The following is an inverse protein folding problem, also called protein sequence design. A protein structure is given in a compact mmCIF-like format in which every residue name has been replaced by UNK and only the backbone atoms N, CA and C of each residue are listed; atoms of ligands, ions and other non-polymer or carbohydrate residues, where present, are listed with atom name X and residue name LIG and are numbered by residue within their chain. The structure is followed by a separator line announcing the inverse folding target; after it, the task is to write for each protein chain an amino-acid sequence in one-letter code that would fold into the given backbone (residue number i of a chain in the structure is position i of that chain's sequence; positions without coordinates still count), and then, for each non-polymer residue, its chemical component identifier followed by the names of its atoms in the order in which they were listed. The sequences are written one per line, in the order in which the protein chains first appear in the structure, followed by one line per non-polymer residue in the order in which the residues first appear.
data_IF_700112398129
#
_entry.id   IF_700112398129
#
_cell.length_a   1.000
_cell.length_b   1.000
_cell.length_c   1.000
_cell.angle_alpha   90.00
_cell.angle_beta   90.00
_cell.angle_gamma   90.00
#
_symmetry.space_group_name_H-M   'P 1'
#
loop_
_entity.id
_entity.type
_entity.pdbx_description
1 polymer ?
#
# COMPACT_ATOMS: atom_id res chain seq x y z
N UNK A 1 -19.39 -10.58 -11.34
CA UNK A 1 -20.53 -10.19 -10.39
C UNK A 1 -19.87 -9.12 -9.12
N UNK A 2 -19.94 -7.86 -9.00
CA UNK A 2 -18.93 -7.24 -8.66
C UNK A 2 -20.06 -6.78 -7.25
N UNK A 3 -19.35 -7.48 -5.89
CA UNK A 3 -20.34 -6.80 -5.14
C UNK A 3 -19.84 -5.51 -4.22
N UNK A 4 -20.40 -4.79 -4.02
CA UNK A 4 -19.94 -3.42 -3.30
C UNK A 4 -19.67 -3.72 -2.32
N UNK A 5 -18.78 -2.71 -1.49
CA UNK A 5 -18.33 -2.70 -0.51
C UNK A 5 -18.66 -1.54 0.68
N UNK A 6 -19.00 -1.75 1.93
CA UNK A 6 -19.27 -0.81 2.57
C UNK A 6 -18.14 0.40 3.09
N UNK A 7 -16.49 0.35 2.85
CA UNK A 7 -15.77 0.69 3.04
C UNK A 7 -15.65 1.90 1.58
N UNK A 8 -15.96 3.40 2.00
CA UNK A 8 -15.42 4.25 1.59
C UNK A 8 -14.38 4.89 1.47
N UNK A 9 -13.01 4.27 0.88
CA UNK A 9 -11.68 4.98 0.66
C UNK A 9 -11.79 5.76 -0.09
N UNK A 10 -11.97 7.27 0.48
CA UNK A 10 -11.67 8.39 -0.44
C UNK A 10 -10.22 9.15 -0.02
N UNK A 11 -9.42 9.34 -0.83
CA UNK A 11 -8.10 9.93 -0.86
C UNK A 11 -7.97 11.45 -1.75
N UNK A 12 -7.63 12.22 -0.53
CA UNK A 12 -7.45 13.57 -1.57
C UNK A 12 -5.94 13.56 -2.13
N UNK A 13 -5.71 14.22 -3.53
CA UNK A 13 -4.16 14.45 -4.22
C UNK A 13 -3.38 14.54 -3.27
N UNK A 14 -1.90 14.02 -3.33
CA UNK A 14 -0.87 13.43 -2.67
C UNK A 14 -0.85 12.84 -1.32
N UNK A 15 -2.19 12.76 -1.32
CA UNK A 15 -1.76 11.78 0.17
C UNK A 15 -1.97 10.38 -0.17
N UNK A 16 -1.28 9.46 1.37
CA UNK A 16 -0.89 7.98 0.94
C UNK A 16 -2.13 7.29 2.24
N UNK A 17 -2.00 6.22 1.46
CA UNK A 17 -3.23 5.54 2.49
C UNK A 17 -2.66 3.92 2.70
N UNK A 18 -3.10 3.33 3.86
CA UNK A 18 -3.15 1.68 3.97
C UNK A 18 -3.99 1.00 4.35
N UNK A 19 -4.32 0.02 3.48
CA UNK A 19 -5.65 -0.56 3.43
C UNK A 19 -4.51 -2.02 4.29
N UNK A 20 -5.64 -2.11 5.49
CA UNK A 20 -5.44 -3.19 6.29
C UNK A 20 -6.34 -4.19 6.02
N UNK A 21 -6.01 -5.81 6.01
CA UNK A 21 -7.25 -6.93 6.20
C UNK A 21 -6.84 -7.98 5.73
N UNK A 22 -7.50 -9.14 6.17
CA UNK A 22 -6.84 -10.54 5.84
C UNK A 22 -7.08 -10.90 4.53
N UNK A 23 -5.87 -11.97 4.48
CA UNK A 23 -5.97 -12.65 2.53
C UNK A 23 -6.59 -12.90 2.12
N UNK A 24 -7.38 -13.48 0.91
CA UNK A 24 -8.61 -13.46 0.30
C UNK A 24 -10.00 -12.68 0.78
N UNK A 25 -9.54 -11.73 0.99
CA UNK A 25 -10.77 -10.70 1.43
C UNK A 25 -11.02 -9.72 0.20
N UNK A 26 -10.31 -9.80 -0.55
CA UNK A 26 -10.48 -8.86 -2.05
C UNK A 26 -9.96 -7.54 -1.96
N UNK A 27 -9.23 -6.88 -0.94
CA UNK A 27 -8.73 -5.57 -0.93
C UNK A 27 -7.56 -5.48 -2.32
N UNK A 28 -7.15 -6.18 -2.69
CA UNK A 28 -6.39 -5.64 -4.43
C UNK A 28 -7.38 -5.64 -5.17
N UNK A 29 -8.88 -6.20 -5.76
CA UNK A 29 -9.70 -6.07 -6.85
C UNK A 29 -10.58 -4.80 -5.94
N UNK A 30 -10.96 -4.59 -4.84
CA UNK A 30 -11.32 -3.34 -4.36
C UNK A 30 -10.23 -1.61 -5.02
N UNK A 31 -9.03 -2.23 -4.51
CA UNK A 31 -8.10 -0.82 -4.50
C UNK A 31 -7.83 -0.52 -6.24
N UNK A 32 -7.98 -1.84 -6.83
CA UNK A 32 -7.80 -1.24 -8.29
C UNK A 32 -9.06 -0.52 -9.36
N UNK A 33 -10.01 -1.18 -8.34
CA UNK A 33 -11.67 -0.77 -9.19
C UNK A 33 -11.77 0.89 -8.08
N UNK A 34 -10.96 1.25 -7.10
CA UNK A 34 -11.58 2.74 -6.43
C UNK A 34 -10.10 4.01 -7.21
N UNK A 35 -9.16 3.01 -7.34
CA UNK A 35 -8.25 3.84 -8.35
C UNK A 35 -7.26 3.31 -9.32
N UNK A 36 -8.22 3.70 -10.51
CA UNK A 36 -7.83 3.15 -12.16
C UNK A 36 -6.72 3.55 -12.30
N UNK A 37 -6.27 4.76 -12.04
CA UNK A 37 -5.03 5.86 -12.39
C UNK A 37 -3.91 5.28 -11.41
N UNK A 38 -3.63 3.70 -10.65
CA UNK A 38 -2.33 3.58 -10.21
C UNK A 38 -1.52 2.97 -11.20
N UNK A 39 -0.59 3.67 -11.53
CA UNK A 39 0.47 3.77 -12.20
C UNK A 39 1.67 2.67 -12.07
N UNK A 40 1.87 1.88 -11.09
CA UNK A 40 2.74 1.21 -10.55
C UNK A 40 2.09 0.19 -9.80
N UNK A 41 2.36 -1.30 -10.06
CA UNK A 41 1.73 -2.61 -8.91
C UNK A 41 2.72 -2.91 -8.60
N UNK A 42 3.20 -3.09 -7.48
CA UNK A 42 3.96 -3.99 -6.74
C UNK A 42 4.06 -5.09 -5.98
N UNK A 43 3.81 -6.32 -6.26
CA UNK A 43 3.06 -7.75 -5.42
C UNK A 43 4.84 -8.38 -4.93
N UNK A 44 4.61 -7.86 -3.58
CA UNK A 44 5.62 -8.47 -2.90
C UNK A 44 5.79 -9.81 -1.91
N UNK A 45 4.48 -10.55 -2.55
CA UNK A 45 4.41 -12.32 -2.74
C UNK A 45 4.95 -12.65 -3.57
N UNK A 46 5.54 -11.86 -4.73
CA UNK A 46 6.39 -12.69 -5.64
C UNK A 46 7.67 -12.34 -5.55
N UNK A 47 8.10 -13.84 -5.56
CA UNK A 47 9.28 -14.30 -4.80
C UNK A 47 10.80 -13.71 -5.29
N UNK A 48 10.68 -13.10 -6.97
CA UNK A 48 11.57 -12.45 -7.84
C UNK A 48 11.54 -10.66 -7.37
N UNK A 49 10.11 -10.36 -6.82
CA UNK A 49 9.96 -8.89 -6.55
C UNK A 49 10.21 -8.97 -5.70
N UNK A 50 9.84 -9.53 -4.25
CA UNK A 50 10.43 -9.38 -2.97
C UNK A 50 12.01 -9.70 -3.14
N UNK A 51 12.75 -10.28 -3.51
CA UNK A 51 14.16 -10.37 -3.40
C UNK A 51 14.68 -9.21 -4.22
N UNK A 52 14.49 -8.44 -4.79
CA UNK A 52 14.82 -7.36 -5.57
C UNK A 52 14.86 -6.24 -4.81
N UNK A 53 13.25 -6.18 -3.71
CA UNK A 53 13.44 -4.89 -2.76
C UNK A 53 13.99 -4.87 -1.85
N UNK A 54 13.95 -6.47 -1.62
CA UNK A 54 14.96 -7.15 0.15
C UNK A 54 16.13 -6.58 0.28
N UNK A 55 16.96 -7.14 -0.80
CA UNK A 55 18.26 -6.52 -1.44
C UNK A 55 18.55 -5.46 -1.40
N UNK A 56 18.12 -4.47 -2.33
CA UNK A 56 17.92 -2.89 -2.54
C UNK A 56 17.30 -2.14 -2.24
N UNK A 57 16.51 -2.17 -0.98
CA UNK A 57 14.97 -1.35 -0.73
C UNK A 57 15.43 0.30 -1.66
N UNK A 58 16.50 0.79 -1.59
CA UNK A 58 17.08 2.50 -2.09
C UNK A 58 16.54 2.64 -3.58
N UNK A 59 16.50 1.13 -3.90
CA UNK A 59 15.87 0.83 -5.62
C UNK A 59 14.78 1.70 -6.06
N UNK A 60 13.52 1.78 -4.75
CA UNK A 60 12.69 2.71 -4.94
C UNK A 60 12.75 3.64 -5.27
N UNK A 61 13.63 4.87 -4.68
CA UNK A 61 14.05 5.78 -4.94
C UNK A 61 14.39 5.98 -5.97
N UNK A 62 15.21 5.46 -6.68
CA UNK A 62 15.72 5.83 -8.32
C UNK A 62 14.93 5.43 -9.18
N UNK A 63 13.51 4.79 -9.16
CA UNK A 63 12.64 3.88 -9.82
C UNK A 63 11.84 5.22 -10.21
N UNK A 64 11.84 6.28 -8.81
CA UNK A 64 10.83 6.93 -9.29
C UNK A 64 11.17 8.51 -9.47
N UNK A 65 12.80 8.47 -9.33
CA UNK A 65 13.63 9.82 -9.26
C UNK A 65 13.33 10.22 -11.48
N UNK A 66 12.63 9.16 -11.78
CA UNK A 66 12.70 9.62 -13.62
C UNK A 66 11.41 9.76 -14.04
N UNK A 67 10.61 9.80 -13.18
CA UNK A 67 9.11 9.49 -13.07
C UNK A 67 8.48 11.09 -12.88
N UNK A 68 8.38 11.69 -14.35
CA UNK A 68 7.51 12.75 -14.75
C UNK A 68 5.65 12.76 -14.50
N UNK A 69 5.79 13.19 -13.03
CA UNK A 69 4.21 13.60 -12.75
C UNK A 69 2.99 12.12 -12.82
N UNK A 70 3.13 11.37 -12.60
CA UNK A 70 2.59 10.19 -12.29
C UNK A 70 2.44 9.71 -10.89
N UNK A 71 1.52 9.67 -10.11
CA UNK A 71 1.98 10.06 -8.35
C UNK A 71 1.20 9.01 -7.85
N UNK A 72 0.60 7.73 -8.22
CA UNK A 72 -0.29 6.99 -7.69
C UNK A 72 0.82 5.44 -7.28
N UNK A 73 0.98 5.06 -6.84
CA UNK A 73 2.22 3.55 -6.52
C UNK A 73 1.00 2.63 -5.51
N UNK A 74 1.54 1.68 -6.28
CA UNK A 74 0.70 0.15 -4.97
C UNK A 74 1.63 -0.81 -5.02
N UNK A 75 1.63 -0.94 -3.52
CA UNK A 75 2.46 -1.81 -2.93
C UNK A 75 1.86 -2.77 -1.73
N UNK A 76 1.48 -3.84 -2.60
CA UNK A 76 1.06 -5.04 -2.06
C UNK A 76 2.33 -5.92 -0.99
N UNK A 77 1.60 -6.18 0.70
CA UNK A 77 2.19 -6.53 1.65
C UNK A 77 3.68 -6.12 1.72
N UNK A 78 3.69 -4.84 1.77
CA UNK A 78 4.96 -3.54 1.96
C UNK A 78 5.23 -3.96 3.68
N UNK A 79 4.80 -4.43 4.22
CA UNK A 79 5.11 -4.64 6.10
C UNK A 79 5.91 -6.03 5.60
N UNK A 80 5.97 -7.27 5.06
CA UNK A 80 7.56 -7.63 4.70
C UNK A 80 8.75 -7.08 4.51
N UNK A 81 8.85 -6.04 4.05
CA UNK A 81 9.93 -5.53 3.95
C UNK A 81 10.37 -4.05 4.85
N UNK A 82 10.42 -3.55 5.97
CA UNK A 82 10.12 -2.80 7.13
C UNK A 82 10.81 -1.86 6.76
N UNK A 83 12.39 -1.85 5.97
CA UNK A 83 13.39 -1.07 4.93
C UNK A 83 12.68 -0.07 3.99
N UNK A 84 12.15 -1.20 3.41
CA UNK A 84 10.97 -0.79 1.94
C UNK A 84 10.05 0.58 2.28
N UNK A 85 9.74 0.14 3.70
CA UNK A 85 8.50 0.84 4.34
C UNK A 85 9.11 2.70 4.81
N UNK A 86 10.41 2.41 5.39
CA UNK A 86 11.18 3.44 5.17
C UNK A 86 12.08 4.03 4.50
N UNK A 87 11.58 3.61 3.24
CA UNK A 87 11.96 4.58 1.89
C UNK A 87 10.93 4.84 1.43
N UNK A 88 9.47 4.35 1.30
CA UNK A 88 8.31 5.31 1.39
C UNK A 88 7.86 6.01 1.86
N UNK A 89 8.22 6.54 3.28
CA UNK A 89 8.64 7.05 4.44
C UNK A 89 9.07 8.48 4.04
N UNK A 90 10.49 8.16 3.21
CA UNK A 90 11.45 9.44 3.03
C UNK A 90 10.88 10.16 1.86
N UNK A 91 10.06 9.11 0.61
CA UNK A 91 9.82 9.32 -0.61
C UNK A 91 8.16 10.59 0.06
N UNK A 92 7.54 10.16 0.88
CA UNK A 92 6.30 11.06 0.94
C UNK A 92 6.51 11.84 2.07
N UNK A 93 7.70 12.65 2.33
CA UNK A 93 8.48 13.33 2.87
C UNK A 93 9.21 14.52 2.08
N UNK A 94 10.16 14.05 1.01
CA UNK A 94 10.42 14.71 0.22
C UNK A 94 9.73 15.10 -0.78
N UNK A 95 8.85 14.78 -1.46
CA UNK A 95 7.85 14.74 -2.52
C UNK A 95 6.44 14.57 -2.39
N UNK A 96 5.73 15.87 -1.73
CA UNK A 96 4.45 15.89 -1.60
C UNK A 96 3.39 15.84 -2.55
N UNK A 97 4.11 15.63 -4.07
CA UNK A 97 2.88 14.93 -4.82
C UNK A 97 2.77 13.57 -5.24
N UNK A 98 3.71 12.90 -5.05
CA UNK A 98 3.94 11.43 -4.23
C UNK A 98 2.54 11.14 -3.25
N UNK A 99 2.23 9.75 -4.15
CA UNK A 99 0.38 8.93 -3.73
C UNK A 99 1.05 7.33 -3.47
N UNK A 100 0.47 7.25 -1.48
CA UNK A 100 1.27 5.92 -1.83
C UNK A 100 -0.20 4.94 -1.40
N UNK A 101 -0.37 4.14 -2.22
CA UNK A 101 -1.32 3.03 -1.92
C UNK A 101 -1.10 1.87 -0.97
N UNK A 102 -0.97 1.75 -0.13
CA UNK A 102 0.02 0.25 0.54
C UNK A 102 -1.42 -0.61 0.67
N UNK A 103 -1.08 -1.63 1.01
CA UNK A 103 -1.92 -3.09 1.33
C UNK A 103 -0.97 -3.73 2.52
N UNK A 104 -1.74 -4.27 3.00
CA UNK A 104 -0.92 -5.43 4.04
C UNK A 104 -1.88 -6.44 4.97
N UNK A 105 -1.72 -7.79 5.13
CA UNK A 105 -2.96 -8.92 5.49
C UNK A 105 -2.68 -8.39 7.43
N UNK A 106 -1.41 -7.82 7.82
CA UNK A 106 -1.49 -7.05 8.99
C UNK A 106 -0.98 -6.46 9.43
N UNK A 107 -1.25 -5.72 10.26
CA UNK A 107 -0.04 -4.53 11.02
C UNK A 107 0.53 -4.93 12.23
N UNK A 108 0.49 -6.69 12.48
CA UNK A 108 1.44 -7.24 13.66
C UNK A 108 2.69 -7.01 13.64
N UNK A 109 2.83 -7.43 12.13
CA UNK A 109 4.42 -7.56 11.95
C UNK A 109 4.82 -6.30 11.82
N UNK A 110 4.55 -5.12 11.85
CA UNK A 110 5.13 -4.17 11.70
C UNK A 110 5.52 -3.36 13.57
N UNK A 111 4.49 -3.76 14.22
CA UNK A 111 4.33 -3.31 15.80
C UNK A 111 5.37 -3.67 16.29
N UNK A 112 5.91 -5.52 16.01
CA UNK A 112 6.84 -6.20 16.17
C UNK A 112 7.80 -5.84 16.12
N UNK A 113 8.38 -5.14 14.69
CA UNK A 113 9.82 -4.39 14.88
C UNK A 113 10.43 -3.34 15.03
N UNK A 114 9.00 -2.38 15.90
CA UNK A 114 9.09 -0.99 16.64
C UNK A 114 8.73 0.24 15.05
N UNK A 115 8.81 -0.27 14.47
CA UNK A 115 8.47 0.31 12.89
C UNK A 115 7.23 1.40 13.17
N UNK A 116 7.02 2.71 13.14
CA UNK A 116 6.09 3.70 12.68
C UNK A 116 5.36 3.53 11.39
N UNK A 117 3.70 2.81 11.77
CA UNK A 117 3.20 2.62 10.50
C UNK A 117 3.13 3.71 9.77
N UNK A 118 3.91 4.46 9.22
CA UNK A 118 4.06 5.71 8.32
C UNK A 118 3.88 7.15 9.29
N UNK A 119 3.50 7.02 10.89
CA UNK A 119 3.47 7.91 11.51
C UNK A 119 2.30 9.15 11.25
N UNK A 120 0.96 8.93 10.68
CA UNK A 120 0.30 9.54 10.80
C UNK A 120 0.27 9.83 9.09
N UNK A 121 2.02 9.76 7.71
CA UNK A 121 2.11 10.57 7.29
C UNK A 121 0.93 9.28 5.72
N UNK A 122 0.20 8.46 6.18
CA UNK A 122 -0.97 7.48 5.72
C UNK A 122 -2.08 7.57 6.13
N UNK A 123 -3.06 7.56 5.66
CA UNK A 123 -4.33 7.35 6.22
C UNK A 123 -4.60 5.18 6.21
N UNK A 124 -5.07 5.20 7.34
CA UNK A 124 -5.74 3.96 7.95
C UNK A 124 -6.96 3.69 7.62
N UNK A 125 -6.88 2.86 6.79
CA UNK A 125 -8.25 2.13 6.56
C UNK A 125 -8.50 0.18 6.72
N UNK A 126 -9.16 0.10 7.16
CA UNK A 126 -9.79 -1.38 7.65
C UNK A 126 -10.54 -2.13 6.64
N UNK A 127 -9.83 -3.17 5.58
CA UNK A 127 -10.92 -3.72 4.96
C UNK A 127 -11.57 -5.06 5.97
N UNK A 128 -12.76 -4.82 6.16
CA UNK A 128 -13.27 -6.30 6.97
C UNK A 128 -13.80 -7.50 5.91
N UNK A 129 -13.68 -8.94 6.32
CA UNK A 129 -14.08 -9.69 5.73
C UNK A 129 -15.64 -9.60 5.45
N UNK A 130 -15.98 -10.16 4.08
CA UNK A 130 -17.71 -9.70 3.75
C UNK A 130 -18.06 -11.24 4.33
N UNK A 131 -18.91 -10.57 5.24
CA UNK A 131 -20.03 -11.86 6.09
C UNK A 131 -21.36 -11.29 4.91
N UNK A 132 -22.15 -12.64 5.04
CA UNK A 132 -23.77 -12.73 4.46
C UNK A 132 -24.04 -12.03 6.04
N UNK A 133 -25.22 -10.95 6.42
CA UNK A 133 -25.72 -10.91 7.16
C UNK A 133 -27.16 -12.36 7.12
N UNK A 134 -26.95 -13.69 7.88
CA UNK A 134 -28.25 -14.30 8.19
C UNK A 134 -28.89 -13.69 8.72
N UNK A 135 -30.50 -13.04 8.35
CA UNK A 135 -31.43 -13.03 9.19
C UNK A 135 -31.85 -14.42 9.91
#
# INVERSE_FOLDING_TARGET
MTIQRFLALELPKGQSCFLWGARKTGKSTYLKQRFPDIYIYIYLLQADIYKVYFQNPERLREELKSKDGNLNYYYDEVQKIPLLLDEVHYLIESNKSLQFILCGSSARCLKSTGSNLLGGRAWRYMFLPLYAILR
#
